data_IF_281216531502
#
_entry.id   IF_281216531502
#
_cell.length_a   1.000
_cell.length_b   1.000
_cell.length_c   1.000
_cell.angle_alpha   90.00
_cell.angle_beta   90.00
_cell.angle_gamma   90.00
#
_symmetry.space_group_name_H-M   'P 1'
#
loop_
_entity.id
_entity.type
_entity.pdbx_description
1 polymer ?
#
# COMPACT_ATOMS: atom_id res chain seq x y z
N UNK A 1 20.44 4.31 4.89
CA UNK A 1 19.98 4.03 4.24
C UNK A 1 19.46 2.72 4.07
N UNK A 2 20.37 1.80 4.58
CA UNK A 2 20.11 -0.02 4.13
C UNK A 2 18.49 0.10 5.45
N UNK A 3 18.61 0.55 6.54
CA UNK A 3 17.37 0.44 7.54
C UNK A 3 15.95 1.17 6.64
N UNK A 4 16.41 2.12 5.73
CA UNK A 4 15.34 2.44 5.01
C UNK A 4 14.78 2.05 3.94
N UNK A 5 15.62 1.33 3.16
CA UNK A 5 15.46 0.40 2.37
C UNK A 5 14.24 -0.89 2.87
N UNK A 6 14.87 -1.57 4.11
CA UNK A 6 13.83 -2.31 4.90
C UNK A 6 12.55 -1.97 5.08
N UNK A 7 12.34 -0.89 5.69
CA UNK A 7 11.39 -0.19 6.37
C UNK A 7 10.18 0.05 5.46
N UNK A 8 11.03 0.56 4.45
CA UNK A 8 9.84 1.15 2.96
C UNK A 8 9.53 -0.42 2.05
N UNK A 9 10.42 -1.14 1.94
CA UNK A 9 9.72 -2.75 1.54
C UNK A 9 9.11 -3.16 2.49
N UNK A 10 8.67 -2.94 3.84
CA UNK A 10 8.13 -3.45 4.79
C UNK A 10 6.79 -3.28 4.52
N UNK A 11 6.47 -1.53 4.98
CA UNK A 11 5.72 -0.94 4.67
C UNK A 11 4.98 -1.19 3.26
N UNK A 12 5.43 -1.53 1.81
CA UNK A 12 4.96 -1.15 0.83
C UNK A 12 4.45 -2.63 0.75
N UNK A 13 5.08 -3.62 0.95
CA UNK A 13 4.73 -4.78 1.04
C UNK A 13 3.52 -5.33 1.74
N UNK A 14 3.28 -4.72 2.78
CA UNK A 14 2.24 -4.59 3.33
C UNK A 14 1.38 -4.09 2.71
N UNK A 15 1.04 -2.90 2.47
CA UNK A 15 0.12 -2.18 1.75
C UNK A 15 -0.58 -2.62 0.55
N UNK A 16 0.38 -3.81 0.18
CA UNK A 16 0.20 -3.90 -1.53
C UNK A 16 -0.97 -5.72 -1.62
N UNK A 17 -0.53 -6.00 -0.39
CA UNK A 17 -0.77 -7.34 -0.37
C UNK A 17 -2.56 -7.88 -0.90
N UNK A 18 -3.14 -7.31 -1.01
CA UNK A 18 -4.74 -7.14 -1.45
C UNK A 18 -4.77 -7.23 -2.64
N UNK A 19 -3.67 -5.75 -3.16
CA UNK A 19 -3.47 -5.38 -4.74
C UNK A 19 -2.81 -6.77 -5.53
N UNK A 20 -1.36 -7.70 -4.75
CA UNK A 20 -1.37 -8.73 -5.21
C UNK A 20 -2.62 -9.85 -5.71
N UNK A 21 -3.64 -9.87 -4.76
CA UNK A 21 -4.43 -11.12 -4.60
C UNK A 21 -5.11 -10.14 -6.53
N UNK A 22 -5.52 -9.19 -6.39
CA UNK A 22 -6.26 -8.46 -7.30
C UNK A 22 -5.45 -8.80 -8.61
N UNK A 23 -4.42 -8.32 -8.53
CA UNK A 23 -3.42 -8.25 -9.85
C UNK A 23 -3.34 -9.95 -10.22
N UNK A 24 -3.75 -10.98 -9.41
CA UNK A 24 -3.34 -12.27 -9.75
C UNK A 24 -4.29 -12.44 -10.68
N UNK A 25 -5.70 -11.90 -10.00
CA UNK A 25 -7.05 -12.09 -10.35
C UNK A 25 -6.95 -12.12 -11.59
N UNK A 26 -6.28 -10.52 -12.21
CA UNK A 26 -6.76 -9.72 -13.44
C UNK A 26 -5.51 -10.67 -14.61
N UNK A 27 -4.48 -10.93 -13.86
CA UNK A 27 -3.17 -12.14 -14.89
C UNK A 27 -3.71 -13.38 -15.33
N UNK A 28 -4.49 -14.32 -14.09
CA UNK A 28 -5.42 -14.77 -14.33
C UNK A 28 -6.52 -15.37 -15.83
N UNK A 29 -7.09 -13.73 -15.63
CA UNK A 29 -8.51 -13.30 -16.53
C UNK A 29 -7.80 -12.86 -17.83
N UNK A 30 -6.58 -12.20 -17.92
CA UNK A 30 -6.20 -11.44 -19.15
C UNK A 30 -4.89 -12.06 -19.49
N UNK A 31 -4.69 -13.23 -20.45
CA UNK A 31 -3.97 -13.85 -20.70
C UNK A 31 -2.75 -13.27 -21.66
N UNK A 32 -3.71 -12.30 -22.93
CA UNK A 32 -3.07 -11.75 -23.87
C UNK A 32 -1.63 -10.77 -23.65
N UNK A 33 -0.53 -11.02 -24.75
CA UNK A 33 0.54 -9.92 -24.11
C UNK A 33 0.07 -8.49 -24.14
N UNK A 34 -1.02 -8.26 -24.86
CA UNK A 34 -1.61 -6.54 -25.38
C UNK A 34 -2.00 -6.21 -23.45
N UNK A 35 -2.82 -7.02 -23.04
CA UNK A 35 -3.74 -7.05 -21.68
C UNK A 35 -2.60 -6.95 -20.94
N UNK A 36 -1.86 -8.10 -20.55
CA UNK A 36 -0.66 -7.78 -19.65
C UNK A 36 0.04 -6.76 -19.52
N UNK A 37 0.57 -6.18 -20.75
CA UNK A 37 1.24 -4.93 -20.76
C UNK A 37 0.15 -3.24 -19.53
N UNK A 38 -1.25 -3.50 -20.29
CA UNK A 38 -2.01 -2.68 -19.60
C UNK A 38 -2.28 -3.00 -17.78
N UNK A 39 -2.30 -4.19 -17.76
CA UNK A 39 -2.21 -4.08 -16.01
C UNK A 39 -0.83 -3.86 -15.57
N UNK A 40 0.37 -3.93 -16.11
CA UNK A 40 1.24 -3.11 -15.86
C UNK A 40 1.34 -1.81 -15.77
N UNK A 41 0.34 -1.22 -17.08
CA UNK A 41 0.52 0.55 -17.02
C UNK A 41 -0.22 0.90 -15.96
N UNK A 42 -1.43 0.14 -15.96
CA UNK A 42 -2.25 0.57 -14.73
C UNK A 42 -2.11 0.96 -13.57
N UNK A 43 -1.53 -0.43 -12.58
CA UNK A 43 -0.59 -0.54 -11.43
C UNK A 43 -0.20 0.43 -11.13
N UNK A 44 1.12 0.91 -13.03
CA UNK A 44 2.19 2.02 -11.88
C UNK A 44 1.60 3.11 -12.09
N UNK A 45 0.40 3.75 -12.91
CA UNK A 45 -0.26 4.73 -12.82
C UNK A 45 -1.07 4.92 -11.56
N UNK A 46 -1.72 3.82 -10.90
CA UNK A 46 -2.64 3.61 -9.79
C UNK A 46 -1.76 3.93 -8.17
N UNK A 47 -0.15 3.00 -8.22
CA UNK A 47 0.30 3.43 -7.32
C UNK A 47 1.02 4.34 -7.10
N UNK A 48 1.48 4.80 -8.68
CA UNK A 48 2.03 6.26 -8.29
C UNK A 48 1.10 7.61 -8.12
N UNK A 49 -0.41 7.52 -8.78
CA UNK A 49 -0.82 8.32 -7.56
C UNK A 49 -1.19 8.35 -6.39
N UNK A 50 -1.13 7.51 -5.72
CA UNK A 50 -1.78 7.01 -4.56
C UNK A 50 -0.26 7.65 -3.79
N UNK A 51 1.17 6.93 -4.13
CA UNK A 51 2.58 7.75 -3.71
C UNK A 51 2.44 9.36 -3.58
N UNK A 52 2.12 9.97 -4.74
CA UNK A 52 1.67 11.04 -5.07
C UNK A 52 0.77 12.02 -4.48
N UNK A 53 -0.04 11.59 -4.25
CA UNK A 53 -1.32 12.32 -3.15
C UNK A 53 -0.78 12.03 -2.13
N UNK A 54 -0.31 10.65 -1.41
CA UNK A 54 0.55 10.86 0.16
C UNK A 54 1.31 12.32 0.13
N UNK A 55 2.19 12.14 -0.80
CA UNK A 55 3.69 13.09 -1.14
C UNK A 55 2.95 14.28 -1.10
N UNK A 56 2.24 15.14 -1.19
CA UNK A 56 1.42 16.05 -1.42
C UNK A 56 0.53 16.50 0.05
N UNK A 57 0.22 15.65 0.69
CA UNK A 57 -0.09 15.62 2.26
C UNK A 57 1.05 15.73 2.84
N UNK A 58 2.23 14.59 2.86
CA UNK A 58 2.97 14.83 3.90
C UNK A 58 4.50 16.10 3.40
N UNK A 59 4.05 16.62 2.69
CA UNK A 59 4.65 18.02 2.00
C UNK A 59 4.07 19.24 2.87
N UNK A 60 2.12 19.22 2.72
CA UNK A 60 1.57 19.75 3.71
C UNK A 60 1.93 20.28 4.91
N UNK A 61 2.22 18.91 5.88
CA UNK A 61 2.42 18.40 7.45
C UNK A 61 3.85 18.93 7.60
N UNK A 62 4.50 19.31 6.75
CA UNK A 62 5.87 19.48 6.88
C UNK A 62 5.72 20.97 7.32
N UNK A 63 5.28 21.53 7.11
CA UNK A 63 4.72 22.95 7.47
C UNK A 63 4.08 22.54 8.77
N UNK A 64 4.16 22.06 9.72
CA UNK A 64 3.36 21.57 11.10
C UNK A 64 4.62 22.37 12.17
N UNK A 65 4.29 23.48 13.07
CA UNK A 65 6.15 23.56 13.68
C UNK A 65 6.16 23.00 14.99
N UNK A 66 4.90 22.53 15.27
CA UNK A 66 5.78 20.93 16.57
C UNK A 66 5.68 19.67 16.41
N UNK A 67 6.99 19.25 15.75
CA UNK A 67 7.40 18.04 15.70
C UNK A 67 6.22 17.32 16.76
N UNK A 68 6.12 17.20 17.60
CA UNK A 68 4.90 16.29 18.61
C UNK A 68 3.43 15.90 18.46
N UNK A 69 3.11 16.85 17.41
CA UNK A 69 1.83 17.10 16.33
C UNK A 69 1.86 15.54 15.72
N UNK A 70 3.20 15.47 14.98
CA UNK A 70 3.03 14.63 13.81
C UNK A 70 2.93 12.82 14.48
N UNK A 71 3.22 13.23 15.72
CA UNK A 71 3.21 11.78 16.22
C UNK A 71 1.70 11.02 16.35
N UNK A 72 0.62 12.03 16.46
CA UNK A 72 -0.63 11.78 16.46
C UNK A 72 -1.25 11.20 15.24
N UNK A 73 -0.47 10.78 13.94
CA UNK A 73 -0.60 10.45 12.56
C UNK A 73 0.14 8.83 12.60
N UNK A 74 0.93 8.43 13.20
CA UNK A 74 0.88 7.22 13.83
C UNK A 74 -0.50 6.26 14.47
N UNK A 75 -1.41 7.14 14.94
CA UNK A 75 -2.73 6.52 15.49
C UNK A 75 -3.62 6.09 14.03
N UNK A 76 -3.06 6.72 12.82
CA UNK A 76 -3.96 6.37 11.49
C UNK A 76 -3.39 5.18 10.69
N UNK A 77 -2.20 4.86 11.31
CA UNK A 77 -1.38 3.03 11.18
C UNK A 77 -2.34 2.59 11.99
N UNK A 78 -2.45 2.60 13.39
CA UNK A 78 -2.72 2.01 14.16
C UNK A 78 -4.27 1.39 13.98
N UNK A 79 -5.20 2.30 13.69
CA UNK A 79 -6.14 2.24 13.27
C UNK A 79 -6.65 1.26 11.62
N UNK A 80 -5.67 1.40 10.48
CA UNK A 80 -5.78 0.60 10.00
C UNK A 80 -5.58 -0.92 10.28
N UNK A 81 -4.28 -0.94 11.09
CA UNK A 81 -4.03 -2.48 11.29
C UNK A 81 -4.95 -3.08 12.38
N UNK A 82 -5.69 -2.28 13.66
CA UNK A 82 -6.56 -2.93 13.90
C UNK A 82 -7.77 -3.29 13.44
N UNK A 83 -8.34 -2.49 12.13
CA UNK A 83 -9.34 -2.47 11.19
C UNK A 83 -9.31 -3.82 10.48
N UNK A 84 -7.92 -4.35 10.04
CA UNK A 84 -7.44 -5.27 8.79
C UNK A 84 -8.08 -6.83 9.86
N UNK A 85 -8.14 -6.85 10.78
CA UNK A 85 -8.10 -7.91 11.59
C UNK A 85 -9.77 -8.73 11.52
N UNK A 86 -10.27 -7.08 11.83
CA UNK A 86 -12.19 -7.63 11.52
C UNK A 86 -12.82 -7.06 10.07
N UNK A 87 -11.82 -6.96 9.07
CA UNK A 87 -12.37 -6.76 7.70
C UNK A 87 -12.96 -8.19 7.01
N UNK A 88 -14.15 -8.57 6.34
CA UNK A 88 -14.45 -9.50 6.23
C UNK A 88 -14.23 -9.75 4.79
N UNK A 89 -14.55 -10.76 4.26
CA UNK A 89 -13.95 -10.81 2.59
C UNK A 89 -14.50 -10.35 1.33
N UNK A 90 -15.38 -9.71 1.89
CA UNK A 90 -16.42 -8.94 0.39
C UNK A 90 -15.90 -8.21 -0.38
N UNK A 91 -14.40 -7.56 0.15
CA UNK A 91 -14.01 -6.78 -0.94
C UNK A 91 -13.00 -7.09 -2.04
N UNK A 92 -12.85 -8.80 -1.68
CA UNK A 92 -12.01 -9.47 -2.52
C UNK A 92 -13.40 -9.81 -3.69
N UNK A 93 -14.71 -10.07 -3.38
CA UNK A 93 -15.81 -10.65 -4.10
C UNK A 93 -16.27 -9.85 -5.01
N UNK A 94 -16.06 -8.19 -4.42
CA UNK A 94 -16.20 -6.91 -5.69
C UNK A 94 -15.56 -6.60 -6.55
N UNK A 95 -14.12 -6.77 -5.97
CA UNK A 95 -13.39 -7.01 -6.98
C UNK A 95 -13.51 -7.46 -7.95
N UNK A 96 -13.82 -9.09 -8.03
CA UNK A 96 -13.62 -10.19 -8.87
C UNK A 96 -15.04 -9.78 -9.62
N UNK A 97 -16.08 -9.00 -9.07
CA UNK A 97 -17.58 -8.71 -9.90
C UNK A 97 -17.21 -7.86 -10.72
N UNK A 98 -16.64 -6.50 -10.48
CA UNK A 98 -16.09 -5.84 -11.33
C UNK A 98 -14.44 -6.15 -12.45
N UNK A 99 -14.09 -7.12 -12.29
CA UNK A 99 -13.20 -7.76 -12.89
C UNK A 99 -13.83 -8.14 -14.11
N UNK A 100 -14.89 -9.13 -13.24
CA UNK A 100 -15.71 -10.32 -14.75
C UNK A 100 -16.51 -8.89 -15.66
N UNK A 101 -16.71 -8.05 -15.02
CA UNK A 101 -17.78 -7.04 -16.09
C UNK A 101 -16.96 -5.63 -16.84
N UNK A 102 -15.77 -6.19 -16.69
CA UNK A 102 -14.13 -5.49 -16.84
C UNK A 102 -14.25 -6.00 -18.62
N UNK A 103 -13.83 -4.72 -19.48
CA UNK A 103 -13.63 -4.89 -21.05
C UNK A 103 -12.03 -4.84 -20.75
N UNK A 104 -11.02 -5.41 -21.32
CA UNK A 104 -9.76 -5.79 -21.89
C UNK A 104 -9.45 -4.60 -22.78
N UNK A 105 -10.33 -3.46 -23.20
CA UNK A 105 -9.95 -2.01 -23.40
C UNK A 105 -9.77 -0.83 -22.65
N UNK A 106 -10.37 -1.29 -21.63
CA UNK A 106 -10.24 -0.44 -20.57
C UNK A 106 -9.59 -1.16 -19.01
N UNK A 107 -8.95 -1.90 -19.40
CA UNK A 107 -7.86 -2.60 -18.73
C UNK A 107 -6.88 -1.50 -17.65
N UNK A 108 -6.35 -0.25 -18.38
CA UNK A 108 -5.89 0.66 -17.95
C UNK A 108 -6.30 1.15 -16.46
N UNK A 109 -7.35 1.37 -17.33
CA UNK A 109 -8.47 2.63 -16.18
C UNK A 109 -9.22 1.80 -15.01
N UNK A 110 -9.59 0.82 -15.19
CA UNK A 110 -9.64 -0.44 -14.52
C UNK A 110 -9.00 -0.70 -13.35
N UNK A 111 -7.80 -0.86 -13.66
CA UNK A 111 -6.66 -1.20 -12.77
C UNK A 111 -6.17 -0.08 -11.97
N UNK A 112 -6.22 0.90 -12.78
CA UNK A 112 -6.03 2.39 -11.73
C UNK A 112 -6.83 2.22 -10.89
N UNK A 113 -8.06 2.29 -11.10
CA UNK A 113 -9.09 2.58 -10.74
C UNK A 113 -9.59 1.64 -9.08
N UNK A 114 -9.07 0.20 -9.71
CA UNK A 114 -9.07 -0.47 -8.46
C UNK A 114 -8.05 -0.63 -7.39
N UNK A 115 -6.71 -0.46 -7.89
CA UNK A 115 -5.93 0.48 -7.22
C UNK A 115 -5.62 1.79 -5.95
N UNK A 116 -6.98 2.31 -6.44
CA UNK A 116 -7.10 3.80 -6.31
C UNK A 116 -8.46 3.29 -4.94
N UNK A 117 -9.30 2.54 -5.41
CA UNK A 117 -10.42 2.24 -4.76
C UNK A 117 -10.74 1.09 -4.02
N UNK A 118 -9.83 0.64 -3.72
CA UNK A 118 -9.74 -1.04 -2.60
C UNK A 118 -8.56 -0.79 -1.93
N UNK A 119 -7.25 0.16 -2.22
CA UNK A 119 -6.56 0.17 -1.66
C UNK A 119 -6.09 1.85 -1.40
N UNK A 120 -6.63 2.84 -1.48
CA UNK A 120 -6.02 4.20 -1.24
C UNK A 120 -6.29 5.28 -0.07
N UNK A 121 -7.39 4.37 1.01
CA UNK A 121 -7.20 4.70 2.27
C UNK A 121 -6.34 4.00 2.78
N UNK A 122 -6.48 3.21 2.99
CA UNK A 122 -4.93 2.62 3.70
C UNK A 122 -2.84 2.73 3.77
N UNK A 123 -3.62 3.14 1.98
CA UNK A 123 -1.63 3.21 1.17
C UNK A 123 -1.58 4.71 1.43
N UNK A 124 -2.89 5.53 1.53
CA UNK A 124 -2.98 6.86 1.94
C UNK A 124 -2.60 7.20 3.50
N UNK A 125 -3.09 6.43 4.23
CA UNK A 125 -3.10 6.40 5.57
C UNK A 125 -1.78 6.12 6.03
N UNK A 126 -1.00 5.35 5.18
CA UNK A 126 0.44 4.81 5.67
C UNK A 126 1.20 5.45 5.48
N UNK A 127 1.26 5.51 3.84
CA UNK A 127 2.57 6.35 3.45
C UNK A 127 2.58 7.92 3.93
N UNK A 128 1.25 8.79 4.35
CA UNK A 128 1.52 9.82 4.74
C UNK A 128 2.34 10.09 5.89
N UNK A 129 2.08 9.10 7.06
CA UNK A 129 2.12 9.58 8.16
C UNK A 129 3.99 8.95 7.89
N UNK A 130 4.10 8.08 7.09
CA UNK A 130 5.67 7.26 6.57
C UNK A 130 6.47 8.19 6.41
N UNK A 131 6.01 9.04 5.40
CA UNK A 131 6.69 10.04 4.41
C UNK A 131 7.21 10.92 5.37
N UNK A 132 6.39 11.65 6.17
CA UNK A 132 6.38 12.59 7.39
C UNK A 132 7.65 12.37 8.45
N UNK A 133 7.45 11.12 8.53
CA UNK A 133 8.67 10.93 9.45
C UNK A 133 10.51 10.87 9.23
N UNK A 134 10.15 10.88 7.72
CA UNK A 134 11.18 10.94 6.78
C UNK A 134 11.95 11.80 6.16
N UNK A 135 13.27 12.25 6.58
CA UNK A 135 14.03 13.62 5.63
C UNK A 135 14.31 13.64 4.20
N UNK A 136 14.69 13.95 3.77
CA UNK A 136 14.77 14.47 2.09
C UNK A 136 15.51 13.16 1.55
N UNK A 137 16.63 13.04 1.76
CA UNK A 137 17.33 12.00 1.64
C UNK A 137 17.21 10.57 1.94
N UNK A 138 16.34 10.38 2.62
CA UNK A 138 15.53 8.71 3.30
C UNK A 138 14.27 9.15 2.62
N UNK A 139 13.76 10.11 1.84
CA UNK A 139 12.05 9.93 1.64
C UNK A 139 12.57 9.71 -0.29
N UNK A 140 13.37 9.86 -0.55
CA UNK A 140 13.89 9.61 -1.85
C UNK A 140 14.32 8.30 -2.18
N UNK A 141 15.13 7.70 -1.29
CA UNK A 141 15.12 6.29 -0.93
C UNK A 141 14.00 5.44 -0.71
N UNK A 142 13.08 5.83 -0.62
CA UNK A 142 11.72 4.95 -0.10
C UNK A 142 10.89 5.54 -1.65
N UNK A 143 10.91 6.83 -2.33
CA UNK A 143 10.43 6.74 -3.96
C UNK A 143 11.02 5.25 -4.57
N UNK A 144 12.25 5.63 -4.54
CA UNK A 144 13.15 4.67 -5.25
C UNK A 144 12.61 2.88 -5.15
N UNK A 145 12.51 2.75 -4.08
CA UNK A 145 12.13 1.56 -3.31
C UNK A 145 10.95 1.04 -3.42
N UNK A 146 9.82 1.89 -3.33
CA UNK A 146 8.46 1.89 -4.06
C UNK A 146 8.42 1.32 -5.45
N UNK A 147 8.78 2.12 -5.95
CA UNK A 147 8.84 2.09 -7.66
C UNK A 147 9.96 0.56 -7.83
N UNK A 148 10.64 0.19 -7.58
CA UNK A 148 11.12 -1.18 -7.45
C UNK A 148 10.37 -2.44 -6.95
N UNK A 149 9.48 -2.03 -5.41
CA UNK A 149 8.52 -2.81 -5.51
C UNK A 149 6.87 -3.06 -5.96
N UNK A 150 6.84 -1.94 -7.14
CA UNK A 150 5.60 -2.04 -7.90
C UNK A 150 5.62 -3.18 -8.87
N UNK A 151 7.46 -2.39 -9.12
CA UNK A 151 7.78 -3.37 -10.31
C UNK A 151 7.44 -4.94 -9.86
N UNK A 152 8.07 -5.38 -8.82
CA UNK A 152 8.16 -6.91 -8.44
C UNK A 152 6.55 -7.08 -8.09
N UNK A 153 5.75 -6.31 -7.67
CA UNK A 153 4.53 -6.87 -7.23
C UNK A 153 3.82 -7.03 -8.36
N UNK A 154 4.24 -6.30 -9.52
CA UNK A 154 3.26 -6.97 -10.77
C UNK A 154 3.84 -7.68 -11.38
N UNK A 155 5.46 -8.08 -11.45
CA UNK A 155 5.72 -9.44 -11.89
C UNK A 155 5.32 -10.78 -10.98
N UNK A 156 5.59 -10.67 -9.71
CA UNK A 156 5.60 -11.73 -9.49
C UNK A 156 3.39 -12.07 -9.51
N UNK A 157 2.74 -10.95 -9.30
CA UNK A 157 1.22 -11.45 -9.59
C UNK A 157 0.99 -11.82 -10.82
N UNK A 158 1.95 -11.54 -12.11
CA UNK A 158 1.67 -12.49 -12.72
C UNK A 158 2.05 -13.69 -13.39
N UNK A 159 3.31 -13.45 -12.79
CA UNK A 159 3.69 -15.08 -12.47
C UNK A 159 3.34 -16.13 -11.95
N UNK A 160 2.23 -16.19 -10.53
CA UNK A 160 1.92 -16.51 -9.48
C UNK A 160 0.54 -16.46 -9.63
N UNK A 161 -0.26 -16.02 -10.54
CA UNK A 161 -1.14 -16.26 -10.94
C UNK A 161 -2.66 -17.43 -11.45
N UNK A 162 -1.73 -17.83 -11.45
CA UNK A 162 -2.39 -19.44 -11.62
C UNK A 162 -2.03 -20.45 -10.29
N UNK A 163 -1.41 -20.11 -9.33
CA UNK A 163 -1.03 -20.78 -7.83
C UNK A 163 -1.99 -20.06 -7.13
N UNK A 164 -3.34 -21.29 -7.09
CA UNK A 164 -3.80 -20.92 -6.11
C UNK A 164 -3.92 -21.32 -4.13
N UNK A 165 -2.70 -21.32 -4.52
CA UNK A 165 -2.01 -21.80 -2.96
C UNK A 165 -1.91 -20.63 -2.06
N UNK A 166 -1.10 -19.32 -3.03
CA UNK A 166 -0.44 -18.19 -2.74
C UNK A 166 -2.09 -17.17 -2.36
N UNK A 167 -2.94 -17.73 -3.18
CA UNK A 167 -4.32 -16.51 -2.35
C UNK A 167 -4.23 -17.02 -1.39
N UNK A 168 -4.79 -18.24 -1.04
CA UNK A 168 -5.66 -18.73 0.28
C UNK A 168 -3.99 -18.64 1.58
N UNK A 169 -2.67 -18.35 1.46
CA UNK A 169 -2.22 -18.32 2.10
C UNK A 169 -2.07 -16.52 2.68
N UNK A 170 -2.10 -15.72 1.70
CA UNK A 170 -2.47 -14.55 1.78
C UNK A 170 -3.58 -14.23 2.28
N UNK A 171 -5.05 -14.33 2.13
CA UNK A 171 -6.18 -14.88 2.69
C UNK A 171 -6.19 -15.19 4.26
N UNK A 172 -5.22 -15.76 4.72
CA UNK A 172 -5.06 -16.28 5.75
C UNK A 172 -4.30 -15.49 7.02
N UNK A 173 -2.91 -15.61 6.07
CA UNK A 173 -2.13 -14.86 6.92
C UNK A 173 -1.93 -13.21 6.73
N UNK A 174 -2.29 -12.78 5.79
CA UNK A 174 -1.89 -11.52 5.49
C UNK A 174 -2.26 -9.97 6.32
N UNK A 175 -3.98 -10.87 6.60
CA UNK A 175 -4.51 -9.58 7.49
C UNK A 175 -3.39 -9.70 8.87
N UNK A 176 -3.42 -10.50 9.25
CA UNK A 176 -2.33 -10.55 10.74
C UNK A 176 -0.45 -9.85 10.36
N UNK A 177 -0.38 -10.50 9.29
CA UNK A 177 0.70 -9.19 8.90
C UNK A 177 0.55 -7.79 8.48
N UNK A 178 -0.42 -7.66 7.97
CA UNK A 178 -0.56 -6.26 7.64
C UNK A 178 -0.66 -5.11 9.29
N UNK A 179 -1.84 -6.42 9.93
CA UNK A 179 -1.79 -5.52 11.47
C UNK A 179 -0.51 -5.33 12.29
N UNK A 180 0.33 -6.29 12.12
CA UNK A 180 1.74 -5.95 13.00
C UNK A 180 1.92 -5.05 12.62
N UNK A 181 2.09 -4.56 11.05
CA UNK A 181 3.49 -4.20 10.51
C UNK A 181 2.65 -2.54 10.94
N UNK A 182 1.35 -2.23 10.92
CA UNK A 182 0.76 -1.04 10.38
C UNK A 182 0.77 -0.51 12.13
N UNK A 183 0.58 -1.21 12.98
CA UNK A 183 0.51 -1.03 14.62
C UNK A 183 1.89 -1.29 14.77
N UNK A 184 2.90 -1.48 14.51
CA UNK A 184 4.29 -1.30 14.60
C UNK A 184 4.78 -0.44 13.81
N UNK A 185 4.19 0.67 12.88
CA UNK A 185 4.27 1.37 12.42
C UNK A 185 3.76 2.62 13.38
N UNK A 186 2.81 2.37 13.44
CA UNK A 186 2.00 3.68 14.25
C UNK A 186 3.06 3.95 15.39
N UNK A 187 3.12 3.29 16.43
CA UNK A 187 3.85 3.21 17.36
C UNK A 187 5.29 3.48 17.30
N UNK A 188 5.92 3.13 16.51
CA UNK A 188 7.29 3.84 15.81
C UNK A 188 6.62 5.23 16.16
N UNK A 189 5.80 5.94 14.57
CA UNK A 189 5.95 7.37 14.49
C UNK A 189 5.55 8.28 15.57
N UNK A 190 4.61 7.36 17.03
CA UNK A 190 4.49 8.09 18.41
C UNK A 190 5.82 8.34 18.98
N UNK A 191 6.57 7.43 18.82
CA UNK A 191 7.95 7.32 19.66
C UNK A 191 8.52 8.50 18.93
N UNK A 192 9.09 8.20 17.72
CA UNK A 192 10.34 9.18 17.23
C UNK A 192 9.83 10.44 16.76
N UNK A 193 8.58 10.75 16.88
CA UNK A 193 7.30 12.23 16.73
C UNK A 193 7.82 13.08 18.17
N UNK A 194 8.12 12.26 19.32
CA UNK A 194 8.63 13.01 20.71
C UNK A 194 6.87 12.96 21.46
N UNK A 195 5.81 12.58 21.10
CA UNK A 195 4.69 12.98 21.49
C UNK A 195 4.19 12.55 22.53
N UNK A 196 4.74 10.87 22.98
CA UNK A 196 4.40 10.30 24.67
C UNK A 196 5.41 11.88 25.80
N UNK A 197 6.85 11.81 25.40
CA UNK A 197 7.16 12.98 26.35
C UNK A 197 6.94 14.51 26.58
N UNK A 198 6.21 14.73 25.80
CA UNK A 198 5.69 15.82 25.91
C UNK A 198 4.38 15.76 26.16
N UNK A 199 3.75 14.93 26.67
CA UNK A 199 2.06 14.99 26.81
C UNK A 199 2.04 14.16 28.43
N UNK A 200 3.48 13.33 28.62
CA UNK A 200 3.28 12.63 30.07
C UNK A 200 4.91 13.22 30.28
N UNK A 201 5.07 14.25 30.68
CA UNK A 201 6.57 14.73 31.20
C UNK A 201 6.39 14.91 32.51
#
# INVERSE_FOLDING_TARGET
>A
MFKTVISAVIVYSSTALDLFVILMLLFGKYQSTAAKRRIYIGQFLGSWSLIAVSLFFALILHFVPAKWLLGFLGLIPIYFGVKSLFENEDETAEAQEKISQSSAQKLISTVALMTFASCGADNIGMFVPYFVAQNTGQLITVLITFTVCIFLLVFFSNRLSHVKLVEQLLEHFGKWLMAIIYVGLGIMIIIESGTIQHLMP
#
